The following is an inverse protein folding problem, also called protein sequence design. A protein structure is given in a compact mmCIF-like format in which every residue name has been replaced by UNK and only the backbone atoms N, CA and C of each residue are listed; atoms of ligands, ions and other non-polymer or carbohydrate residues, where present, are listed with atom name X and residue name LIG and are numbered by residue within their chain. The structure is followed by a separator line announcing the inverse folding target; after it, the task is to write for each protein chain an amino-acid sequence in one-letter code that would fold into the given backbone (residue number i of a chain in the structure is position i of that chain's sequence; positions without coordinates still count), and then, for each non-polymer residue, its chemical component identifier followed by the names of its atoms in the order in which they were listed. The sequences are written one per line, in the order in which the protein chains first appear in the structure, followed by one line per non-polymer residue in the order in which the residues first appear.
data_IF_586511731570
#
_entry.id   IF_586511731570
#
_cell.length_a   1.000
_cell.length_b   1.000
_cell.length_c   1.000
_cell.angle_alpha   90.00
_cell.angle_beta   90.00
_cell.angle_gamma   90.00
#
_symmetry.space_group_name_H-M   'P 1'
#
loop_
_entity.id
_entity.type
_entity.pdbx_description
1 polymer ?
#
# COMPACT_ATOMS: atom_id res chain seq x y z
N UNK A 1 -15.14 7.90 24.03
CA UNK A 1 -14.73 7.62 23.26
C UNK A 1 -15.64 6.77 22.17
N UNK A 2 -14.78 6.98 20.80
CA UNK A 2 -15.78 6.71 19.38
C UNK A 2 -15.70 4.65 19.52
N UNK A 3 -16.93 4.55 19.16
CA UNK A 3 -17.20 2.83 18.46
C UNK A 3 -16.33 2.52 17.19
N UNK A 4 -15.88 1.24 17.54
CA UNK A 4 -15.78 0.70 16.60
C UNK A 4 -14.08 1.53 16.27
N UNK A 5 -13.64 2.03 17.53
CA UNK A 5 -12.07 2.56 17.15
C UNK A 5 -11.34 1.13 18.33
N UNK A 6 -9.47 1.26 17.81
CA UNK A 6 -8.90 0.28 18.62
C UNK A 6 -7.66 0.85 19.13
N UNK A 7 -7.80 1.10 19.92
CA UNK A 7 -6.02 1.55 20.49
C UNK A 7 -4.95 0.81 19.96
N UNK A 8 -3.85 1.02 19.20
CA UNK A 8 -2.32 0.49 18.81
C UNK A 8 -1.97 0.92 19.46
N UNK A 9 -1.06 2.11 20.84
CA UNK A 9 -0.36 2.79 20.82
C UNK A 9 -0.61 3.96 21.63
N UNK A 10 0.04 4.54 22.71
CA UNK A 10 -0.71 5.64 22.81
C UNK A 10 1.09 6.25 23.69
N UNK A 11 1.23 7.40 23.14
CA UNK A 11 2.65 7.91 23.47
C UNK A 11 1.93 9.72 23.58
N UNK A 12 3.11 10.64 24.13
CA UNK A 12 3.11 11.81 24.93
C UNK A 12 3.59 12.21 23.33
N UNK A 13 2.66 13.50 22.88
CA UNK A 13 3.36 14.03 21.44
C UNK A 13 2.59 15.21 21.38
N UNK A 14 2.93 16.20 20.43
CA UNK A 14 2.15 17.14 19.86
C UNK A 14 0.71 16.75 19.33
N UNK A 15 -0.39 17.21 19.85
CA UNK A 15 -1.61 17.23 19.19
C UNK A 15 -2.28 17.62 18.45
N UNK A 16 -2.10 17.44 17.06
CA UNK A 16 -2.32 18.31 16.07
C UNK A 16 -3.76 19.44 16.51
N UNK A 17 -5.35 17.97 16.52
CA UNK A 17 -6.50 18.45 17.43
C UNK A 17 -6.51 19.74 18.37
N UNK A 18 -5.71 19.41 19.29
CA UNK A 18 -5.86 21.01 20.43
C UNK A 18 -4.83 21.38 20.76
N UNK A 19 -3.54 21.41 19.93
CA UNK A 19 -2.39 21.95 19.57
C UNK A 19 -1.55 22.16 21.24
N UNK A 20 -1.70 21.09 21.78
CA UNK A 20 -1.00 20.88 23.01
C UNK A 20 -0.46 19.59 22.71
N UNK A 21 0.69 19.84 23.75
CA UNK A 21 1.54 17.78 24.11
C UNK A 21 0.69 17.22 25.10
N UNK A 22 0.21 15.88 24.89
CA UNK A 22 -0.28 15.08 25.62
C UNK A 22 -0.29 13.74 25.46
N UNK A 23 -0.70 13.03 26.08
CA UNK A 23 -0.68 11.31 25.62
C UNK A 23 -1.97 11.18 24.37
N UNK A 24 -1.41 10.90 23.46
CA UNK A 24 -2.07 10.69 22.18
C UNK A 24 -1.96 9.87 21.75
N UNK A 25 -3.76 8.81 21.28
CA UNK A 25 -3.70 7.22 20.98
C UNK A 25 -3.11 7.43 19.68
N UNK A 26 -2.88 6.59 18.73
CA UNK A 26 -3.18 5.89 17.12
C UNK A 26 -3.92 4.93 17.59
N UNK A 27 -4.81 4.50 16.82
CA UNK A 27 -5.85 3.89 16.56
C UNK A 27 -6.37 3.01 14.86
N UNK A 28 -6.82 1.91 15.21
CA UNK A 28 -7.25 2.07 13.96
C UNK A 28 -8.70 1.97 13.72
N UNK A 29 -9.47 1.92 12.41
CA UNK A 29 -10.92 2.17 12.49
C UNK A 29 -11.16 1.21 11.21
N UNK A 30 -12.43 0.87 10.94
CA UNK A 30 -12.58 -0.05 10.29
C UNK A 30 -13.67 0.93 9.42
N UNK A 31 -12.85 1.26 7.78
CA UNK A 31 -13.77 1.71 7.08
C UNK A 31 -14.08 1.63 5.88
N UNK A 32 -14.98 1.55 5.18
CA UNK A 32 -15.76 0.68 4.30
C UNK A 32 -15.78 2.16 3.23
N UNK A 33 -15.64 1.84 1.95
CA UNK A 33 -15.70 2.27 1.09
C UNK A 33 -15.67 1.84 -0.48
N UNK A 34 -16.25 2.45 -1.66
CA UNK A 34 -16.49 1.95 -2.72
C UNK A 34 -15.27 2.53 -4.01
N UNK A 35 -14.69 1.41 -4.53
CA UNK A 35 -13.71 1.71 -5.91
C UNK A 35 -13.97 0.91 -7.11
N UNK A 36 -14.27 1.75 -8.24
CA UNK A 36 -14.58 1.23 -9.34
C UNK A 36 -15.59 -0.09 -9.19
N UNK A 37 -16.57 0.70 -8.33
CA UNK A 37 -18.09 -0.78 -8.39
C UNK A 37 -17.80 -1.39 -7.11
N UNK A 38 -16.63 -1.84 -6.26
CA UNK A 38 -16.56 -2.67 -5.52
C UNK A 38 -16.64 -2.02 -4.28
N UNK A 39 -17.46 -2.60 -2.76
CA UNK A 39 -17.36 -2.00 -1.88
C UNK A 39 -16.47 -2.80 -1.17
N UNK A 40 -15.45 -2.19 -0.77
CA UNK A 40 -14.36 -2.62 -0.12
C UNK A 40 -14.09 -2.32 1.43
N UNK A 41 -13.89 -3.09 2.75
CA UNK A 41 -13.39 -2.80 4.04
C UNK A 41 -12.37 -3.20 4.32
N UNK A 42 -11.67 -1.92 5.08
CA UNK A 42 -10.32 -1.74 5.80
C UNK A 42 -9.74 -1.24 6.78
N UNK A 43 -8.88 -1.28 7.40
CA UNK A 43 -8.32 -1.25 8.57
C UNK A 43 -7.88 0.62 8.05
N UNK A 44 -8.09 1.37 8.64
CA UNK A 44 -7.43 2.57 8.75
C UNK A 44 -6.89 3.11 9.98
N UNK A 45 -6.12 4.21 9.67
CA UNK A 45 -4.98 4.58 10.81
C UNK A 45 -5.16 6.05 11.06
N UNK A 46 -5.66 6.40 12.20
CA UNK A 46 -5.85 8.08 12.82
C UNK A 46 -5.27 7.83 14.19
N UNK A 47 -4.78 9.09 14.48
CA UNK A 47 -4.75 9.39 16.07
C UNK A 47 -5.88 10.11 16.38
N UNK A 48 -6.26 9.59 17.85
CA UNK A 48 -7.12 10.24 18.13
C UNK A 48 -7.21 11.40 19.46
N UNK A 49 -7.63 12.17 19.47
CA UNK A 49 -7.65 13.45 21.16
C UNK A 49 -8.56 12.97 21.87
N UNK A 50 -8.21 12.67 22.80
CA UNK A 50 -9.45 12.40 24.11
C UNK A 50 -9.84 13.33 24.53
N UNK A 51 -9.19 14.63 24.97
CA UNK A 51 -9.31 16.04 25.13
C UNK A 51 -10.81 16.50 24.47
N UNK A 52 -10.68 16.42 23.09
CA UNK A 52 -11.32 17.05 22.28
C UNK A 52 -12.37 15.69 21.67
N UNK A 53 -12.18 14.64 21.92
CA UNK A 53 -12.89 13.27 21.65
C UNK A 53 -12.88 13.00 19.76
N UNK A 54 -12.10 13.86 19.25
CA UNK A 54 -11.79 13.68 17.47
C UNK A 54 -10.63 13.16 17.58
N UNK A 55 -10.93 12.47 15.97
CA UNK A 55 -9.80 11.72 15.11
C UNK A 55 -9.31 12.71 14.41
N UNK A 56 -7.88 12.47 13.94
CA UNK A 56 -7.37 13.41 13.01
C UNK A 56 -6.10 12.50 12.09
N UNK A 57 -5.71 12.78 11.39
CA UNK A 57 -5.10 12.08 10.20
C UNK A 57 -3.84 12.37 9.91
N UNK A 58 -2.62 12.15 10.31
CA UNK A 58 -1.76 12.57 10.01
C UNK A 58 -0.93 12.44 8.35
N UNK A 59 -0.45 13.19 7.94
CA UNK A 59 0.21 12.95 6.61
C UNK A 59 0.60 11.88 6.13
N UNK A 60 1.30 11.13 6.63
CA UNK A 60 2.07 9.85 6.82
C UNK A 60 1.21 8.38 6.77
N UNK A 61 -0.08 8.88 7.36
CA UNK A 61 -1.00 7.43 7.99
C UNK A 61 -2.26 8.01 6.59
N UNK A 62 -2.16 9.30 5.69
CA UNK A 62 -3.57 9.16 5.04
C UNK A 62 -2.79 8.43 3.59
N UNK A 63 -1.12 8.60 3.31
CA UNK A 63 -1.05 7.70 2.55
C UNK A 63 -0.92 5.97 2.77
N UNK A 64 -0.64 5.42 3.81
CA UNK A 64 -0.77 4.69 4.20
C UNK A 64 -2.35 3.75 4.00
N UNK A 65 -3.19 4.58 4.60
CA UNK A 65 -4.84 4.35 4.72
C UNK A 65 -5.22 4.17 3.29
N UNK A 66 -4.51 5.00 2.14
CA UNK A 66 -5.32 4.62 1.00
C UNK A 66 -4.57 3.78 0.20
N UNK A 67 -3.39 3.09 0.25
CA UNK A 67 -2.71 1.71 -0.04
C UNK A 67 -3.41 0.94 0.73
N UNK A 68 -3.98 0.66 2.04
CA UNK A 68 -4.66 -0.09 2.48
C UNK A 68 -6.30 -0.68 1.69
N UNK A 69 -7.02 0.66 1.41
CA UNK A 69 -7.77 0.77 0.28
C UNK A 69 -7.96 -0.26 -0.84
N UNK A 70 -7.10 0.66 -1.35
CA UNK A 70 -6.34 0.10 -2.46
C UNK A 70 -6.03 -1.10 -2.48
N UNK A 71 -5.31 -1.90 -1.42
CA UNK A 71 -5.29 -3.60 -1.16
C UNK A 71 -6.36 -4.18 -1.08
N UNK A 72 -7.51 -3.58 -0.25
CA UNK A 72 -8.25 -4.01 0.30
C UNK A 72 -9.23 -4.78 -1.22
N UNK A 73 -9.34 -3.59 -2.32
CA UNK A 73 -9.66 -3.76 -3.84
C UNK A 73 -8.92 -4.60 -4.78
N UNK A 74 -7.93 -4.72 -4.03
CA UNK A 74 -7.00 -5.71 -5.08
C UNK A 74 -7.32 -7.59 -4.24
N UNK A 75 -7.28 -7.37 -3.09
CA UNK A 75 -8.12 -9.08 -2.63
C UNK A 75 -9.26 -9.63 -3.11
N UNK A 76 -10.26 -8.44 -3.19
CA UNK A 76 -11.63 -8.22 -3.52
C UNK A 76 -11.74 -8.62 -4.95
N UNK A 77 -10.52 -8.54 -6.02
CA UNK A 77 -11.03 -8.93 -7.54
C UNK A 77 -9.78 -9.75 -7.68
N UNK A 78 -9.27 -10.63 -7.05
CA UNK A 78 -8.04 -11.02 -7.12
C UNK A 78 -7.13 -10.92 -7.62
N UNK A 79 -6.50 -9.48 -7.80
CA UNK A 79 -5.23 -8.88 -7.88
C UNK A 79 -4.15 -9.44 -6.74
N UNK A 80 -3.01 -9.14 -7.01
CA UNK A 80 -1.83 -9.23 -5.98
C UNK A 80 -1.84 -7.69 -5.24
N UNK A 81 -1.77 -7.83 -4.07
CA UNK A 81 -1.34 -6.52 -2.87
C UNK A 81 -0.26 -6.08 -3.46
N UNK A 82 0.07 -4.60 -2.77
CA UNK A 82 1.03 -3.66 -2.94
C UNK A 82 2.40 -4.89 -2.34
N UNK A 83 2.55 -5.11 -1.19
CA UNK A 83 3.09 -6.32 -0.37
C UNK A 83 3.68 -6.92 -1.48
N UNK A 84 2.94 -7.85 -2.05
CA UNK A 84 2.95 -9.18 -2.99
C UNK A 84 3.85 -8.78 -3.88
N UNK A 85 3.58 -7.75 -4.39
CA UNK A 85 3.88 -7.29 -5.98
C UNK A 85 5.85 -7.08 -5.56
N UNK A 86 5.74 -5.96 -3.92
CA UNK A 86 7.25 -5.86 -3.37
C UNK A 86 7.92 -7.15 -3.06
N UNK A 87 7.22 -7.91 -2.57
CA UNK A 87 8.21 -9.30 -2.37
C UNK A 87 8.35 -9.96 -3.62
N UNK A 88 7.57 -10.00 -4.90
CA UNK A 88 7.96 -10.93 -5.67
C UNK A 88 9.21 -9.74 -6.36
N UNK A 89 9.55 -8.92 -6.07
CA UNK A 89 10.55 -7.93 -6.85
C UNK A 89 12.09 -8.35 -5.52
N UNK A 90 11.67 -8.18 -4.72
CA UNK A 90 12.93 -8.38 -3.58
C UNK A 90 13.40 -9.75 -3.71
N UNK A 91 12.08 -10.79 -4.25
CA UNK A 91 13.19 -11.96 -4.05
C UNK A 91 14.24 -12.12 -5.32
N UNK A 92 14.29 -11.53 -6.24
CA UNK A 92 15.47 -10.93 -7.57
C UNK A 92 16.43 -9.97 -7.33
N UNK A 93 16.56 -9.30 -6.16
CA UNK A 93 16.94 -8.18 -5.67
C UNK A 93 16.94 -7.16 -6.97
N UNK A 94 15.95 -7.00 -7.06
CA UNK A 94 15.92 -5.71 -8.52
C UNK A 94 14.89 -4.62 -7.84
N UNK A 95 15.78 -3.35 -8.20
CA UNK A 95 14.94 -2.71 -7.99
C UNK A 95 13.61 -1.76 -8.55
N UNK A 96 12.76 -1.02 -8.04
CA UNK A 96 11.64 -0.73 -8.68
C UNK A 96 11.57 -0.28 -9.92
N UNK A 97 12.61 0.35 -10.32
CA UNK A 97 12.98 1.39 -11.56
C UNK A 97 13.59 0.12 -12.38
N UNK A 98 14.77 -0.57 -12.11
CA UNK A 98 14.76 -1.31 -13.31
C UNK A 98 13.91 -2.71 -13.53
N UNK A 99 12.93 -3.19 -12.75
CA UNK A 99 11.82 -4.05 -13.17
C UNK A 99 10.91 -3.25 -14.01
N UNK A 100 10.69 -2.29 -14.28
CA UNK A 100 9.99 -1.49 -14.46
C UNK A 100 10.46 -1.45 -15.75
N UNK A 101 11.12 -1.12 -16.14
CA UNK A 101 12.65 -0.89 -17.18
C UNK A 101 12.45 -2.04 -18.31
N UNK A 102 12.92 -3.52 -17.13
CA UNK A 102 12.95 -4.72 -17.95
C UNK A 102 11.69 -4.85 -18.39
N UNK A 103 10.81 -4.49 -17.85
CA UNK A 103 9.25 -4.72 -18.75
C UNK A 103 8.34 -4.32 -19.78
N UNK A 104 9.54 -3.30 -19.90
CA UNK A 104 9.26 -1.90 -20.70
C UNK A 104 8.05 -1.20 -20.42
N UNK A 105 7.24 -0.84 -18.92
CA UNK A 105 6.46 -0.01 -18.67
C UNK A 105 7.14 0.91 -18.19
N UNK A 106 7.47 1.55 -18.41
CA UNK A 106 7.76 3.16 -17.95
C UNK A 106 8.68 2.96 -16.44
N UNK A 107 9.65 4.08 -16.16
CA UNK A 107 10.21 3.89 -15.09
C UNK A 107 9.52 4.05 -13.37
N UNK A 108 8.66 4.43 -13.43
CA UNK A 108 7.56 4.65 -12.12
C UNK A 108 6.57 3.58 -11.51
N UNK A 109 6.56 2.37 -13.13
CA UNK A 109 5.11 1.96 -13.34
C UNK A 109 5.14 0.76 -11.68
N UNK A 110 6.23 0.23 -11.65
CA UNK A 110 6.15 -0.96 -10.39
C UNK A 110 5.83 0.23 -8.90
N UNK A 111 7.03 1.16 -9.15
CA UNK A 111 6.56 2.41 -7.61
C UNK A 111 4.77 2.70 -7.70
N UNK A 112 4.30 3.05 -7.90
CA UNK A 112 2.58 3.11 -8.47
C UNK A 112 2.28 1.80 -8.37
N UNK A 113 2.53 0.97 -8.69
CA UNK A 113 1.79 -0.72 -8.11
C UNK A 113 1.90 -1.10 -6.92
N UNK A 114 3.30 -0.85 -6.22
CA UNK A 114 3.72 -1.06 -4.92
C UNK A 114 2.94 0.28 -3.87
N UNK A 115 1.81 0.51 -4.37
CA UNK A 115 1.23 1.68 -3.45
C UNK A 115 0.00 1.93 -4.28
N UNK A 116 -0.03 3.43 -4.68
CA UNK A 116 -1.62 3.93 -4.66
C UNK A 116 -2.62 3.48 -5.96
N UNK A 117 -1.81 2.94 -7.27
CA UNK A 117 -1.98 2.68 -8.43
C UNK A 117 -2.27 1.34 -8.57
N UNK A 118 -3.62 0.86 -8.66
CA UNK A 118 -4.28 -0.51 -9.04
C UNK A 118 -3.56 -0.85 -10.50
N UNK A 119 -3.05 -2.00 -10.48
CA UNK A 119 -1.91 -2.97 -11.58
C UNK A 119 -3.50 -3.15 -12.67
N UNK A 120 -3.58 -3.09 -13.67
CA UNK A 120 -4.45 -4.12 -15.00
C UNK A 120 -4.50 -5.45 -14.41
N UNK A 121 -5.36 -6.15 -14.83
CA UNK A 121 -5.36 -7.51 -14.88
C UNK A 121 -4.26 -8.60 -15.64
N UNK A 122 -3.61 -7.52 -17.30
CA UNK A 122 -2.31 -7.44 -17.65
C UNK A 122 -1.09 -7.71 -17.24
N UNK A 123 -1.04 -6.88 -16.46
CA UNK A 123 0.56 -6.72 -15.79
C UNK A 123 0.16 -6.91 -14.64
N UNK A 124 -0.88 -7.41 -13.59
CA UNK A 124 -1.08 -8.53 -12.62
C UNK A 124 -0.87 -10.29 -12.92
N UNK A 125 -0.90 -10.06 -14.54
CA UNK A 125 -0.53 -11.30 -15.00
C UNK A 125 0.82 -11.55 -14.91
N UNK A 126 1.15 -10.69 -15.61
CA UNK A 126 2.97 -10.59 -15.80
C UNK A 126 3.68 -10.72 -14.67
N UNK A 127 3.24 -10.06 -13.62
CA UNK A 127 4.07 -10.34 -12.41
C UNK A 127 3.59 -11.45 -12.01
N UNK A 128 2.50 -12.60 -11.77
CA UNK A 128 2.61 -13.73 -10.91
C UNK A 128 3.45 -13.98 -12.10
N UNK A 129 3.79 -14.30 -12.82
CA UNK A 129 4.43 -15.15 -14.12
C UNK A 129 5.85 -14.86 -13.77
N UNK A 130 6.26 -13.86 -13.04
CA UNK A 130 8.03 -13.65 -13.02
C UNK A 130 8.07 -14.61 -11.71
N UNK A 131 6.80 -14.51 -10.82
CA UNK A 131 6.77 -15.59 -8.91
C UNK A 131 6.92 -16.63 -10.10
N UNK A 132 6.25 -16.97 -10.54
CA UNK A 132 5.77 -18.55 -10.95
C UNK A 132 6.65 -19.23 -11.97
N UNK A 133 7.65 -18.64 -13.06
CA UNK A 133 8.62 -18.43 -13.88
C UNK A 133 9.58 -18.20 -13.39
N UNK A 134 10.48 -18.32 -12.30
CA UNK A 134 11.89 -17.90 -12.65
C UNK A 134 12.95 -18.19 -14.05
N UNK A 135 12.82 -19.08 -14.81
CA UNK A 135 13.80 -19.21 -15.64
C UNK A 135 13.23 -18.04 -16.91
N UNK A 136 11.71 -18.13 -17.30
CA UNK A 136 11.67 -16.72 -18.14
C UNK A 136 11.71 -15.71 -17.78
N UNK A 137 11.99 -15.12 -16.31
CA UNK A 137 11.96 -13.90 -15.69
C UNK A 137 13.72 -13.70 -16.30
N UNK A 138 14.31 -14.97 -15.57
CA UNK A 138 15.75 -14.71 -15.81
C UNK A 138 16.54 -14.30 -16.93
N UNK A 139 16.13 -14.98 -18.25
CA UNK A 139 16.17 -14.84 -19.34
C UNK A 139 15.80 -13.51 -19.99
N UNK A 140 14.65 -12.67 -19.14
CA UNK A 140 14.05 -11.42 -19.46
C UNK A 140 14.82 -10.46 -19.00
N UNK A 141 15.82 -10.51 -17.85
CA UNK A 141 16.68 -9.90 -17.63
C UNK A 141 17.75 -9.98 -18.37
N UNK A 142 18.53 -11.01 -18.66
CA UNK A 142 19.28 -11.29 -19.72
C UNK A 142 19.58 -10.50 -20.80
N UNK A 143 18.34 -10.69 -21.40
CA UNK A 143 18.28 -9.68 -22.86
C UNK A 143 17.79 -7.70 -22.26
N UNK A 144 17.23 -8.05 -21.27
CA UNK A 144 17.10 -6.39 -20.65
C UNK A 144 18.47 -5.80 -19.90
N UNK A 145 19.46 -6.68 -19.82
CA UNK A 145 20.66 -6.21 -19.11
C UNK A 145 20.70 -4.50 -19.73
N UNK A 146 21.04 -4.14 -21.05
CA UNK A 146 21.44 -2.98 -21.66
C UNK A 146 20.75 -1.80 -21.33
N UNK A 147 19.42 -2.05 -20.58
CA UNK A 147 18.62 -1.12 -20.14
C UNK A 147 18.64 -0.61 -18.90
N UNK A 148 19.31 -1.07 -18.20
CA UNK A 148 20.24 -1.03 -16.34
C UNK A 148 21.36 0.21 -16.65
#
# INVERSE_FOLDING_TARGET
MKLNMEILKTERKLCFCCMDEHDVATVRVLETNEIKGTVVQYYAKHEYCNLADELYTPEEMISSNDIAMKDAYRKANGLLTSQEICEIRKKYMISQTDLSLVLGWGGKTITRYEGHQIQDVAHDSILRKIDDDPEWFLGLLDAGKNLL
#
